data_IF_035296484442
#
_entry.id   IF_035296484442
#
_cell.length_a   1.000
_cell.length_b   1.000
_cell.length_c   1.000
_cell.angle_alpha   90.00
_cell.angle_beta   90.00
_cell.angle_gamma   90.00
#
_symmetry.space_group_name_H-M   'P 1'
#
loop_
_entity.id
_entity.type
_entity.pdbx_description
1 polymer ?
#
# COMPACT_ATOMS: atom_id res chain seq x y z
N UNK A 1 18.51 4.02 -44.59
CA UNK A 1 19.32 4.76 -44.13
C UNK A 1 19.97 3.89 -43.38
N UNK A 2 21.55 3.11 -43.99
CA UNK A 2 21.97 2.75 -43.16
C UNK A 2 23.23 3.33 -42.32
N UNK A 3 22.90 3.17 -41.42
CA UNK A 3 23.85 4.10 -40.22
C UNK A 3 25.32 3.01 -40.24
N UNK A 4 26.22 3.81 -41.10
CA UNK A 4 27.82 3.15 -40.79
C UNK A 4 28.84 3.72 -40.33
N UNK A 5 28.49 5.01 -39.37
CA UNK A 5 29.25 5.78 -38.61
C UNK A 5 29.40 5.09 -36.84
N UNK A 6 30.59 4.26 -36.31
CA UNK A 6 30.43 3.05 -35.53
C UNK A 6 30.37 4.30 -34.14
N UNK A 7 31.20 5.90 -34.16
CA UNK A 7 30.84 6.43 -33.11
C UNK A 7 29.66 6.63 -32.88
N UNK A 8 28.29 7.08 -33.91
CA UNK A 8 26.80 7.52 -33.57
C UNK A 8 25.91 6.06 -33.09
N UNK A 9 26.73 5.04 -33.44
CA UNK A 9 25.98 3.79 -32.92
C UNK A 9 26.53 3.22 -31.66
N UNK A 10 27.82 4.07 -30.97
CA UNK A 10 28.00 4.25 -29.80
C UNK A 10 27.37 4.83 -28.69
N UNK A 11 27.03 6.36 -29.46
CA UNK A 11 26.08 7.80 -28.69
C UNK A 11 25.26 6.53 -28.63
N UNK A 12 23.89 6.83 -29.69
CA UNK A 12 22.96 5.98 -29.26
C UNK A 12 22.90 5.10 -27.95
N UNK A 13 23.43 4.31 -28.41
CA UNK A 13 24.18 3.18 -27.27
C UNK A 13 24.19 3.73 -25.93
N UNK A 14 24.54 4.65 -25.65
CA UNK A 14 24.65 5.52 -24.22
C UNK A 14 23.23 5.67 -23.72
N UNK A 15 22.59 6.81 -25.02
CA UNK A 15 21.37 7.21 -24.57
C UNK A 15 20.28 6.85 -23.96
N UNK A 16 20.15 5.57 -24.63
CA UNK A 16 19.36 4.54 -24.41
C UNK A 16 19.06 3.63 -22.96
N UNK A 17 21.08 3.35 -22.63
CA UNK A 17 21.01 2.98 -21.29
C UNK A 17 20.86 3.96 -20.34
N UNK A 18 21.05 5.09 -20.60
CA UNK A 18 20.91 5.95 -19.34
C UNK A 18 19.45 6.19 -18.83
N UNK A 19 18.92 5.75 -19.93
CA UNK A 19 17.13 5.72 -19.82
C UNK A 19 16.27 4.94 -19.00
N UNK A 20 16.65 4.08 -19.07
CA UNK A 20 16.07 2.75 -17.83
C UNK A 20 16.83 2.98 -16.60
N UNK A 21 18.03 3.85 -16.42
CA UNK A 21 18.36 3.64 -15.01
C UNK A 21 17.51 4.98 -13.86
N UNK A 22 16.83 5.72 -14.54
CA UNK A 22 16.02 6.91 -14.08
C UNK A 22 14.87 6.68 -13.84
N UNK A 23 14.22 5.27 -13.99
CA UNK A 23 12.66 5.18 -14.02
C UNK A 23 12.40 4.80 -12.75
N UNK A 24 12.79 4.30 -11.87
CA UNK A 24 12.82 3.69 -10.76
C UNK A 24 12.79 4.57 -9.31
N UNK A 25 13.28 5.73 -9.48
CA UNK A 25 14.16 5.99 -7.93
C UNK A 25 12.46 7.20 -7.51
N UNK A 26 11.78 6.16 -7.35
CA UNK A 26 11.06 7.37 -6.51
C UNK A 26 10.66 6.13 -5.48
N UNK A 27 11.75 6.78 -4.53
CA UNK A 27 11.82 6.77 -3.04
C UNK A 27 10.73 6.77 -2.41
N UNK A 28 10.01 5.86 -2.06
CA UNK A 28 8.49 5.48 -0.83
C UNK A 28 9.65 5.21 0.00
N UNK A 29 10.22 6.30 0.80
CA UNK A 29 9.99 6.28 2.12
C UNK A 29 9.52 4.93 2.68
N UNK A 30 10.19 3.80 3.34
CA UNK A 30 9.28 3.03 4.30
C UNK A 30 9.03 3.15 5.37
N UNK A 31 8.34 3.46 6.13
CA UNK A 31 7.74 3.86 7.33
C UNK A 31 7.41 2.46 7.83
N UNK A 32 7.85 2.62 9.20
CA UNK A 32 7.23 1.17 10.02
C UNK A 32 6.09 1.40 10.55
N UNK A 33 5.01 0.48 10.02
CA UNK A 33 3.94 0.23 10.37
C UNK A 33 3.22 -0.40 11.38
N UNK A 34 2.78 0.39 12.51
CA UNK A 34 2.06 -0.26 13.56
C UNK A 34 1.07 -1.34 13.68
N UNK A 35 1.10 -1.98 14.57
CA UNK A 35 -0.20 -3.44 14.54
C UNK A 35 -0.76 -2.96 16.01
N UNK A 36 -2.57 -3.31 15.69
CA UNK A 36 -3.58 -3.07 16.69
C UNK A 36 -3.60 -4.22 16.70
N UNK A 37 -4.15 -5.60 17.85
CA UNK A 37 -4.48 -6.52 18.03
C UNK A 37 -3.91 -7.95 16.44
N UNK A 38 -2.27 -7.09 16.06
CA UNK A 38 -2.42 -8.11 15.39
C UNK A 38 -2.46 -7.80 13.94
N UNK A 39 -3.39 -7.31 13.59
CA UNK A 39 -3.57 -6.66 12.46
C UNK A 39 -2.68 -4.89 12.01
N UNK A 40 -1.79 -4.90 10.88
CA UNK A 40 -0.83 -3.85 10.53
C UNK A 40 -2.03 -2.98 10.15
N UNK A 41 -2.25 -1.45 10.84
CA UNK A 41 -2.67 -0.70 10.86
C UNK A 41 -1.95 0.28 9.25
N UNK A 42 -3.37 0.80 8.72
CA UNK A 42 -3.02 1.75 7.12
C UNK A 42 -3.82 3.07 7.71
N UNK A 43 -3.19 4.10 7.83
CA UNK A 43 -4.32 5.17 8.02
C UNK A 43 -4.01 6.03 6.70
N UNK A 44 -4.73 6.35 6.06
CA UNK A 44 -4.02 7.26 4.29
C UNK A 44 -2.62 6.69 3.67
N UNK A 45 -1.99 5.59 4.42
CA UNK A 45 -1.44 4.95 3.80
C UNK A 45 -1.78 3.23 2.93
N UNK A 46 -0.60 2.44 2.56
CA UNK A 46 -1.00 1.04 1.92
C UNK A 46 0.20 0.53 2.14
N UNK A 47 0.16 -1.02 1.80
CA UNK A 47 1.34 -1.47 2.07
C UNK A 47 2.33 -1.29 0.77
N UNK A 48 3.57 -1.48 0.56
CA UNK A 48 4.52 -1.39 -0.22
C UNK A 48 4.47 -2.43 -0.95
N UNK A 49 4.17 -3.97 -0.04
CA UNK A 49 4.54 -5.30 -0.43
C UNK A 49 2.74 -5.28 -1.00
N UNK A 50 3.34 -6.34 -2.16
CA UNK A 50 1.98 -6.80 -2.56
C UNK A 50 0.41 -7.44 -1.55
N UNK A 51 -0.93 -7.51 -2.14
CA UNK A 51 -1.49 -8.10 -1.25
C UNK A 51 -2.81 -8.36 -1.98
N UNK A 52 -3.48 -9.27 -0.85
CA UNK A 52 -4.70 -9.51 -1.35
C UNK A 52 -5.92 -8.51 -0.76
N UNK A 53 -6.86 -8.07 -1.32
CA UNK A 53 -8.11 -7.88 -1.03
C UNK A 53 -9.07 -8.86 -0.66
N UNK A 54 -9.69 -8.83 0.56
CA UNK A 54 -10.34 -10.11 1.67
C UNK A 54 -11.72 -9.33 1.16
N UNK A 55 -11.59 -7.67 1.67
CA UNK A 55 -13.30 -7.27 1.54
C UNK A 55 -13.31 -5.51 2.33
N UNK A 56 -13.90 -5.01 2.53
CA UNK A 56 -14.32 -3.78 2.97
C UNK A 56 -15.23 -3.91 4.70
N UNK A 57 -15.17 -3.02 5.39
CA UNK A 57 -16.00 -3.07 6.45
C UNK A 57 -16.41 -1.83 6.54
N UNK A 58 -17.79 -1.25 7.07
CA UNK A 58 -18.28 0.05 7.02
C UNK A 58 -19.82 -0.49 7.84
N UNK A 59 -19.56 -0.22 9.44
CA UNK A 59 -20.44 -0.66 10.43
C UNK A 59 -21.34 0.45 10.44
N UNK A 60 -22.96 -0.17 10.27
CA UNK A 60 -24.39 0.83 10.55
C UNK A 60 -24.11 1.54 11.92
N UNK A 61 -23.63 0.95 12.82
CA UNK A 61 -23.57 1.21 14.21
C UNK A 61 -21.96 1.83 14.35
N UNK A 62 -21.70 2.77 14.91
CA UNK A 62 -20.32 3.39 15.38
C UNK A 62 -20.33 3.85 17.10
N UNK A 63 -19.69 2.89 17.77
CA UNK A 63 -20.05 3.50 19.20
C UNK A 63 -19.50 4.86 19.48
N UNK A 64 -18.06 5.45 18.76
CA UNK A 64 -17.91 6.13 19.58
C UNK A 64 -17.10 7.06 17.86
N UNK A 65 -16.75 8.20 17.88
CA UNK A 65 -15.77 8.93 16.89
C UNK A 65 -14.47 9.18 17.27
N UNK A 66 -14.18 8.61 18.25
CA UNK A 66 -12.79 8.85 19.11
C UNK A 66 -11.45 7.64 18.27
N UNK A 67 -11.04 8.08 17.49
CA UNK A 67 -9.58 7.46 17.31
C UNK A 67 -9.43 6.12 17.66
N UNK A 68 -9.17 6.47 19.15
CA UNK A 68 -8.69 5.56 20.20
C UNK A 68 -9.68 4.48 20.99
N UNK A 69 -11.30 4.34 20.40
CA UNK A 69 -12.49 3.68 20.45
C UNK A 69 -12.75 3.38 19.40
N UNK A 70 -12.79 3.83 18.04
CA UNK A 70 -13.07 3.66 16.55
C UNK A 70 -12.27 2.25 15.89
N UNK A 71 -10.71 2.79 15.99
CA UNK A 71 -9.36 1.46 15.80
C UNK A 71 -9.88 0.50 16.14
N UNK A 72 -9.86 0.32 17.29
CA UNK A 72 -9.93 -0.90 17.94
C UNK A 72 -11.40 -2.24 17.43
N UNK A 73 -12.18 -0.90 17.63
CA UNK A 73 -13.63 -1.44 17.25
C UNK A 73 -13.70 -2.09 15.40
N UNK A 74 -12.93 -1.17 14.83
CA UNK A 74 -13.17 -1.32 13.56
C UNK A 74 -12.12 -2.79 13.13
N UNK A 75 -11.03 -3.17 13.89
CA UNK A 75 -10.12 -3.79 13.96
C UNK A 75 -10.72 -5.10 14.33
N UNK A 76 -11.17 -5.30 15.32
CA UNK A 76 -12.33 -6.11 16.00
C UNK A 76 -13.13 -6.95 14.76
N UNK A 77 -14.07 -5.43 14.66
CA UNK A 77 -14.97 -6.33 13.50
C UNK A 77 -13.87 -6.52 12.14
N UNK A 78 -13.22 -5.81 11.57
CA UNK A 78 -12.49 -6.80 10.50
C UNK A 78 -12.16 -8.12 10.63
N UNK A 79 -11.44 -8.40 12.12
CA UNK A 79 -11.21 -9.93 12.27
C UNK A 79 -12.20 -10.98 12.40
N UNK A 80 -13.64 -10.36 12.99
CA UNK A 80 -14.57 -10.98 13.55
C UNK A 80 -15.02 -11.41 11.76
N UNK A 81 -15.21 -10.48 10.84
CA UNK A 81 -15.85 -10.78 10.00
C UNK A 81 -14.32 -11.60 8.48
N UNK A 82 -13.00 -11.08 8.52
CA UNK A 82 -12.11 -11.18 7.53
C UNK A 82 -11.07 -12.01 8.45
N UNK A 83 -11.09 -13.40 9.25
CA UNK A 83 -10.06 -14.29 10.01
C UNK A 83 -8.72 -14.19 9.48
N UNK A 84 -8.70 -14.59 8.11
CA UNK A 84 -7.12 -14.37 6.81
C UNK A 84 -6.77 -12.63 7.08
N UNK A 85 -7.49 -11.91 7.53
CA UNK A 85 -7.01 -10.66 7.03
C UNK A 85 -5.53 -10.51 8.12
N UNK A 86 -4.30 -9.86 7.62
CA UNK A 86 -3.47 -9.63 8.39
C UNK A 86 -3.00 -7.96 8.43
N UNK A 87 -4.19 -7.30 7.79
CA UNK A 87 -4.03 -5.97 7.84
C UNK A 87 -5.05 -4.83 7.43
N UNK A 88 -5.53 -3.96 8.17
CA UNK A 88 -6.73 -2.76 7.86
C UNK A 88 -5.87 -1.33 6.88
N UNK A 89 -6.53 -0.98 6.33
CA UNK A 89 -6.48 0.15 4.86
C UNK A 89 -7.64 1.23 5.72
N UNK A 90 -7.59 2.32 6.21
CA UNK A 90 -8.41 3.49 5.86
C UNK A 90 -7.89 4.48 5.02
N UNK A 91 -8.79 4.37 3.74
CA UNK A 91 -8.65 5.43 3.13
C UNK A 91 -8.72 6.93 3.13
N UNK A 92 -10.21 6.93 4.26
CA UNK A 92 -10.92 8.32 4.25
C UNK A 92 -10.44 8.73 6.02
N UNK A 93 -10.60 10.02 6.49
CA UNK A 93 -10.45 10.33 7.62
C UNK A 93 -10.92 10.15 8.91
N UNK A 94 -12.76 9.85 8.58
CA UNK A 94 -13.66 9.37 9.70
C UNK A 94 -13.42 8.01 10.19
N UNK A 95 -12.62 6.76 9.17
CA UNK A 95 -12.39 6.10 9.90
C UNK A 95 -13.21 4.86 10.22
N UNK A 96 -14.35 5.28 9.77
CA UNK A 96 -15.63 4.40 9.83
C UNK A 96 -15.75 3.82 8.57
N UNK A 97 -14.85 3.37 7.56
CA UNK A 97 -14.77 2.41 6.58
C UNK A 97 -13.38 2.25 6.51
N UNK A 98 -12.99 0.41 6.64
CA UNK A 98 -11.62 0.32 5.96
C UNK A 98 -11.75 -0.95 5.45
N UNK A 99 -10.42 -0.84 4.68
CA UNK A 99 -10.37 -2.77 3.59
C UNK A 99 -9.66 -3.40 4.42
N UNK A 100 -9.86 -4.56 4.33
CA UNK A 100 -9.26 -5.71 5.10
C UNK A 100 -8.48 -6.62 3.47
N UNK A 101 -7.05 -6.56 3.86
CA UNK A 101 -6.39 -6.80 3.04
C UNK A 101 -5.46 -8.54 3.53
N UNK A 102 -4.77 -9.23 2.81
CA UNK A 102 -3.56 -10.09 3.16
C UNK A 102 -2.43 -10.11 2.43
N UNK A 103 -1.40 -9.12 3.65
CA UNK A 103 0.19 -8.74 2.80
C UNK A 103 0.36 -10.00 2.48
N UNK A 104 0.95 -10.58 1.47
CA UNK A 104 1.82 -11.34 0.66
C UNK A 104 3.08 -11.02 1.37
N UNK A 105 4.02 -12.08 2.12
CA UNK A 105 5.73 -11.53 2.34
C UNK A 105 6.01 -11.80 1.34
#
# INVERSE_FOLDING_TARGET
MKLKNPLIILFFGIVAFTSFAFINAVNKEEAKVESEQGLYLFVKASPSNTYEYLGTIEPSIVPSHKAGKLIPFMVKKGKEKYPSANAIIFKNANLDKADLVKIKD
#
